data_IF_372972511187
#
_entry.id   IF_372972511187
#
_cell.length_a   1.000
_cell.length_b   1.000
_cell.length_c   1.000
_cell.angle_alpha   90.00
_cell.angle_beta   90.00
_cell.angle_gamma   90.00
#
_symmetry.space_group_name_H-M   'P 1'
#
loop_
_entity.id
_entity.type
_entity.pdbx_description
1 polymer ?
#
# COMPACT_ATOMS: atom_id res chain seq x y z
N UNK A 1 -6.26 8.60 -19.19
CA UNK A 1 -5.71 7.39 -18.23
C UNK A 1 -6.05 7.56 -16.78
N UNK A 2 -6.60 6.37 -16.46
CA UNK A 2 -6.43 6.41 -14.59
C UNK A 2 -4.65 6.54 -14.04
N UNK A 3 -4.46 6.96 -13.01
CA UNK A 3 -3.35 6.97 -12.41
C UNK A 3 -3.83 6.00 -10.70
N UNK A 4 -3.42 5.28 -10.46
CA UNK A 4 -3.21 5.06 -8.71
C UNK A 4 -1.85 4.93 -8.15
N UNK A 5 -2.40 5.78 -6.83
CA UNK A 5 -1.30 4.70 -5.61
C UNK A 5 -1.49 4.26 -5.50
N UNK A 6 -0.83 2.98 -5.12
CA UNK A 6 -1.27 1.27 -4.37
C UNK A 6 -0.49 2.36 -2.70
N UNK A 7 -1.28 2.22 -1.39
CA UNK A 7 -0.31 2.26 -0.55
C UNK A 7 -0.31 0.87 0.76
N UNK A 8 0.75 0.65 0.77
CA UNK A 8 0.57 -0.33 2.07
C UNK A 8 -0.32 0.23 3.30
N UNK A 9 -1.26 -0.60 3.69
CA UNK A 9 -1.84 -0.45 5.31
C UNK A 9 -1.30 -0.47 6.36
N UNK A 10 -0.48 -1.58 6.65
CA UNK A 10 0.36 -1.85 8.17
C UNK A 10 1.66 -0.87 7.77
N UNK A 11 1.90 0.12 8.94
CA UNK A 11 3.35 0.51 8.76
C UNK A 11 3.45 2.38 7.71
N UNK A 12 2.39 2.08 7.34
CA UNK A 12 1.99 3.68 6.54
C UNK A 12 0.45 4.51 6.49
N UNK A 13 -0.74 3.53 6.40
CA UNK A 13 -1.51 4.07 6.94
C UNK A 13 -2.44 3.91 8.71
N UNK A 14 -1.61 3.18 9.13
CA UNK A 14 -2.08 2.90 10.67
C UNK A 14 -0.42 2.25 11.27
N UNK A 15 -0.91 2.27 12.44
CA UNK A 15 0.79 2.51 13.84
C UNK A 15 0.78 0.70 13.54
N UNK A 16 1.83 0.30 13.26
CA UNK A 16 2.49 -1.23 13.77
C UNK A 16 3.10 -1.20 15.01
N UNK A 17 3.20 -2.61 15.66
CA UNK A 17 3.71 -2.90 16.98
C UNK A 17 5.20 -3.88 16.16
N UNK A 18 5.81 -3.57 17.06
CA UNK A 18 7.45 -4.51 16.79
C UNK A 18 7.95 -5.34 17.53
N UNK A 19 7.43 -6.75 17.24
CA UNK A 19 7.79 -8.33 18.36
C UNK A 19 9.23 -8.76 17.02
N UNK A 20 10.63 -8.79 17.81
CA UNK A 20 11.42 -9.32 17.74
C UNK A 20 11.93 -9.60 16.48
N UNK A 21 11.80 -7.86 15.90
CA UNK A 21 12.31 -7.13 14.70
C UNK A 21 10.78 -7.70 13.67
N UNK A 22 10.10 -8.05 14.19
CA UNK A 22 8.76 -7.78 13.20
C UNK A 22 8.33 -6.98 12.89
N UNK A 23 7.18 -6.47 11.91
CA UNK A 23 6.22 -5.47 12.15
C UNK A 23 5.25 -6.62 12.42
N UNK A 24 4.20 -6.36 13.14
CA UNK A 24 2.75 -7.32 14.04
C UNK A 24 1.68 -5.95 13.18
N UNK A 25 0.80 -6.39 12.74
CA UNK A 25 -0.08 -5.09 11.97
C UNK A 25 -1.47 -5.84 13.48
N UNK A 26 -2.38 -4.54 13.69
CA UNK A 26 -3.60 -4.94 14.68
C UNK A 26 -4.43 -5.92 14.32
N UNK A 27 -4.98 -6.76 14.76
CA UNK A 27 -5.40 -7.87 14.63
C UNK A 27 -7.22 -7.37 14.96
N UNK A 28 -7.80 -6.78 16.01
CA UNK A 28 -8.50 -6.12 16.22
C UNK A 28 -8.98 -4.74 15.57
N UNK A 29 -10.06 -3.89 15.68
CA UNK A 29 -10.56 -2.47 15.75
C UNK A 29 -9.91 -1.96 17.16
N UNK A 30 -10.12 -2.33 18.47
CA UNK A 30 -9.10 -1.69 19.38
C UNK A 30 -8.17 -1.28 19.55
N UNK A 31 -7.50 -2.55 18.84
CA UNK A 31 -5.75 -2.01 18.68
C UNK A 31 -5.43 -1.20 17.06
N UNK A 32 -6.13 -0.92 16.13
CA UNK A 32 -5.90 -0.29 15.53
C UNK A 32 -6.03 1.39 15.89
N UNK A 33 -4.81 1.85 15.36
CA UNK A 33 -4.65 3.65 15.54
C UNK A 33 -3.99 3.50 14.07
N UNK A 34 -4.96 4.62 13.66
CA UNK A 34 -4.64 5.12 12.69
C UNK A 34 -4.19 6.24 12.31
N UNK A 35 -3.10 6.44 11.27
CA UNK A 35 -2.10 7.91 11.09
C UNK A 35 -2.24 8.70 10.44
N UNK A 36 -3.27 9.35 11.79
CA UNK A 36 -3.35 10.84 11.06
C UNK A 36 -2.88 11.66 10.38
N UNK A 37 -1.61 11.81 10.67
CA UNK A 37 -0.57 12.73 9.62
C UNK A 37 -0.84 12.44 8.51
N UNK A 38 -1.29 11.32 7.96
CA UNK A 38 -1.23 11.05 6.46
C UNK A 38 -2.66 11.87 5.68
N UNK A 39 -3.44 12.04 6.59
CA UNK A 39 -4.74 12.46 6.04
C UNK A 39 -4.13 13.82 4.76
N UNK A 40 -3.45 14.68 5.38
CA UNK A 40 -3.36 15.72 4.60
C UNK A 40 -2.34 15.88 3.18
N UNK A 41 -1.25 14.73 3.72
CA UNK A 41 -0.70 14.62 2.20
C UNK A 41 -1.33 13.15 1.38
N UNK A 42 -2.32 12.58 1.13
CA UNK A 42 -3.34 11.93 1.01
C UNK A 42 -4.34 12.81 0.51
N UNK A 43 -4.92 13.23 1.15
CA UNK A 43 -5.91 14.53 0.64
C UNK A 43 -4.80 15.10 -0.91
N UNK A 44 -3.88 15.70 -0.57
CA UNK A 44 -2.66 15.93 -1.76
C UNK A 44 -2.91 15.35 -2.84
N UNK A 45 -2.59 13.98 -3.02
CA UNK A 45 -3.02 13.06 -3.88
C UNK A 45 -4.16 12.73 -4.58
N UNK A 46 -5.22 13.50 -3.99
CA UNK A 46 -6.45 12.92 -4.29
C UNK A 46 -6.18 14.33 -5.29
N UNK A 47 -6.26 15.13 -4.37
CA UNK A 47 -6.81 16.86 -5.05
C UNK A 47 -5.68 16.99 -7.02
N UNK A 48 -4.75 16.05 -7.23
CA UNK A 48 -4.00 15.58 -8.15
C UNK A 48 -4.77 14.62 -8.98
N UNK A 49 -6.14 14.59 -8.83
CA UNK A 49 -6.69 12.88 -9.44
C UNK A 49 -6.07 11.83 -9.62
N UNK A 50 -5.68 11.42 -8.55
CA UNK A 50 -4.86 10.13 -8.26
C UNK A 50 -6.10 9.32 -7.76
N UNK A 51 -6.23 7.98 -7.79
CA UNK A 51 -7.17 6.91 -6.72
C UNK A 51 -5.79 6.60 -6.17
N UNK A 52 -6.53 6.65 -4.99
CA UNK A 52 -5.96 6.49 -3.39
C UNK A 52 -6.42 4.60 -3.23
N UNK A 53 -5.52 3.41 -3.41
CA UNK A 53 -6.15 2.29 -3.00
C UNK A 53 -4.75 1.43 -2.01
N UNK A 54 -5.27 0.77 -1.12
CA UNK A 54 -4.70 0.18 0.11
C UNK A 54 -4.56 -1.52 -1.14
N UNK A 55 -3.09 -2.17 -0.58
CA UNK A 55 -3.16 -3.18 -0.95
C UNK A 55 -2.16 -3.48 0.48
N UNK A 56 -2.73 -5.08 1.17
CA UNK A 56 -2.46 -5.35 2.28
C UNK A 56 -2.14 -7.02 2.35
N UNK A 57 -1.10 -7.21 3.03
CA UNK A 57 -1.22 -8.70 3.68
C UNK A 57 -1.87 -9.16 5.12
N UNK A 58 -2.67 -9.76 4.92
CA UNK A 58 -3.75 -9.51 6.32
C UNK A 58 -3.61 -11.45 6.65
N UNK A 59 -2.68 -12.22 7.11
CA UNK A 59 -2.80 -13.43 6.87
C UNK A 59 -2.85 -14.00 8.51
N UNK A 60 -3.73 -13.17 9.44
CA UNK A 60 -4.26 -13.49 10.14
C UNK A 60 -5.32 -13.88 10.17
N UNK A 61 -6.38 -13.83 9.04
CA UNK A 61 -7.99 -14.47 8.88
C UNK A 61 -7.61 -16.28 8.41
N UNK A 62 -6.26 -15.92 7.24
CA UNK A 62 -6.16 -18.07 7.30
C UNK A 62 -5.50 -18.20 8.35
N UNK A 63 -4.80 -17.58 9.44
CA UNK A 63 -4.48 -18.61 10.76
C UNK A 63 -5.64 -18.58 11.60
N UNK A 64 -6.70 -18.01 11.30
CA UNK A 64 -7.62 -17.64 11.81
C UNK A 64 -7.91 -16.85 13.50
N UNK A 65 -6.54 -16.17 13.61
CA UNK A 65 -6.62 -15.22 14.80
C UNK A 65 -7.02 -13.90 14.53
N UNK A 66 -7.60 -13.66 13.57
CA UNK A 66 -8.16 -12.18 12.90
C UNK A 66 -9.72 -12.81 12.07
N UNK A 67 -11.33 -11.90 12.86
CA UNK A 67 -12.22 -11.84 12.14
C UNK A 67 -12.64 -11.20 10.98
N UNK A 68 -13.05 -11.90 10.05
CA UNK A 68 -13.66 -11.01 8.23
C UNK A 68 -14.10 -10.17 9.37
N UNK A 69 -15.15 -9.85 10.07
CA UNK A 69 -15.59 -8.58 10.54
C UNK A 69 -14.72 -7.64 11.50
N UNK A 70 -13.96 -7.89 11.81
CA UNK A 70 -12.82 -6.88 12.32
C UNK A 70 -11.73 -6.65 11.88
N UNK A 71 -11.62 -6.99 10.23
CA UNK A 71 -10.84 -6.61 9.54
C UNK A 71 -11.40 -5.36 8.21
N UNK A 72 -13.05 -6.30 8.61
CA UNK A 72 -13.78 -5.00 7.70
C UNK A 72 -14.30 -3.85 8.37
N UNK A 73 -14.37 -3.46 9.85
CA UNK A 73 -14.64 -2.32 10.82
C UNK A 73 -13.31 -1.65 10.42
N UNK A 74 -11.47 -2.37 10.66
CA UNK A 74 -10.81 -1.32 10.18
C UNK A 74 -10.73 -0.55 9.15
N UNK A 75 -11.22 -1.57 7.88
CA UNK A 75 -11.19 -1.07 6.42
C UNK A 75 -12.29 -0.01 6.35
N UNK A 76 -13.66 0.02 7.08
CA UNK A 76 -14.55 1.31 7.10
C UNK A 76 -13.65 2.45 7.68
N UNK A 77 -12.69 2.37 8.54
CA UNK A 77 -12.63 3.67 9.26
C UNK A 77 -11.65 4.08 8.57
N UNK A 78 -10.73 3.41 7.46
CA UNK A 78 -9.47 3.98 6.77
C UNK A 78 -10.18 4.43 5.55
N UNK A 79 -11.67 4.05 5.27
CA UNK A 79 -12.34 4.72 3.89
C UNK A 79 -12.77 5.86 4.77
N UNK A 80 -13.10 6.20 5.68
CA UNK A 80 -13.47 7.52 5.92
C UNK A 80 -12.80 8.42 6.22
N UNK A 81 -11.25 8.02 6.57
CA UNK A 81 -10.69 8.76 7.21
C UNK A 81 -9.46 9.39 6.03
N UNK A 82 -9.38 8.68 4.70
CA UNK A 82 -8.43 8.98 4.07
C UNK A 82 -9.23 8.46 2.13
N UNK A 83 -10.70 8.81 2.29
CA UNK A 83 -11.24 9.15 1.06
C UNK A 83 -10.52 7.91 0.02
N UNK A 84 -10.23 6.14 0.46
CA UNK A 84 -10.08 5.16 -0.45
C UNK A 84 -10.92 5.04 -1.28
N UNK A 85 -9.88 4.93 -2.67
CA UNK A 85 -11.19 4.29 -3.77
C UNK A 85 -11.24 2.79 -3.79
N UNK A 86 -10.20 2.32 -3.17
CA UNK A 86 -10.41 0.85 -3.34
C UNK A 86 -9.49 0.32 -2.04
N UNK A 87 -9.57 -1.26 -1.55
CA UNK A 87 -9.10 -1.98 -0.27
C UNK A 87 -8.70 -3.30 -1.27
N UNK A 88 -7.32 -3.99 -1.00
CA UNK A 88 -7.02 -5.33 -1.84
C UNK A 88 -6.25 -6.19 -0.98
N UNK A 89 -7.00 -7.29 -0.49
CA UNK A 89 -6.78 -7.86 0.95
C UNK A 89 -5.95 -9.05 0.62
N UNK A 90 -5.02 -9.87 0.41
CA UNK A 90 -4.33 -10.95 0.37
C UNK A 90 -4.76 -11.70 1.92
N UNK A 91 -5.61 -12.51 2.50
CA UNK A 91 -5.87 -13.04 3.47
C UNK A 91 -5.01 -14.50 3.44
N UNK A 92 -3.89 -15.19 3.48
CA UNK A 92 -3.08 -15.89 3.04
C UNK A 92 -2.01 -15.82 3.47
N UNK A 93 -1.84 -17.39 4.19
CA UNK A 93 -0.17 -17.12 5.07
C UNK A 93 0.74 -17.54 3.76
N UNK A 94 2.01 -17.68 4.38
CA UNK A 94 3.54 -17.63 3.58
C UNK A 94 3.46 -19.18 2.75
N UNK A 95 3.01 -20.05 3.84
CA UNK A 95 2.61 -21.35 3.48
C UNK A 95 1.23 -21.81 2.23
N UNK A 96 0.37 -20.55 1.69
CA UNK A 96 -0.28 -21.08 1.05
C UNK A 96 0.22 -20.89 -0.10
N UNK A 97 0.64 -20.38 -0.80
CA UNK A 97 1.51 -20.01 -1.83
C UNK A 97 0.88 -19.18 -3.03
N UNK A 98 -0.04 -18.42 -2.66
CA UNK A 98 -0.83 -17.71 -3.51
C UNK A 98 -0.42 -16.85 -4.10
N UNK A 99 -1.35 -16.72 -5.28
CA UNK A 99 -0.65 -15.34 -6.06
C UNK A 99 -0.30 -13.88 -6.04
N UNK A 100 -1.33 -13.80 -4.60
CA UNK A 100 -1.57 -12.36 -4.14
C UNK A 100 -0.99 -11.72 -3.15
N UNK A 101 -0.44 -12.85 -2.26
CA UNK A 101 0.80 -12.17 -1.52
C UNK A 101 2.03 -11.83 -1.86
N UNK A 102 2.42 -10.65 -1.34
CA UNK A 102 3.94 -10.17 -2.06
C UNK A 102 4.94 -10.79 -1.49
N UNK A 103 6.02 -11.28 -2.10
CA UNK A 103 6.62 -9.85 -3.08
C UNK A 103 5.74 -10.40 -4.36
N UNK A 104 4.92 -11.14 -4.54
CA UNK A 104 3.83 -11.91 -5.64
C UNK A 104 2.98 -10.21 -6.03
N UNK A 105 2.85 -10.02 -7.42
CA UNK A 105 2.27 -8.67 -8.00
C UNK A 105 0.62 -8.60 -7.89
N UNK A 106 -0.08 -9.67 -7.35
CA UNK A 106 -1.12 -10.48 -7.90
C UNK A 106 -2.40 -9.09 -7.33
N UNK A 107 -2.21 -8.67 -6.38
CA UNK A 107 -2.68 -7.51 -6.28
C UNK A 107 -3.19 -6.43 -6.78
N UNK A 108 -1.58 -5.94 -7.12
CA UNK A 108 -1.72 -4.92 -8.11
C UNK A 108 -2.36 -5.30 -9.45
N UNK A 109 -1.79 -6.78 -10.01
CA UNK A 109 -3.25 -7.21 -11.24
C UNK A 109 -4.33 -6.67 -11.34
N UNK A 110 -4.93 -7.56 -10.30
CA UNK A 110 -6.11 -7.66 -10.04
C UNK A 110 -7.17 -5.91 -9.81
N UNK A 111 -6.17 -5.12 -9.08
CA UNK A 111 -6.68 -3.75 -9.32
C UNK A 111 -6.47 -2.96 -10.98
N UNK A 112 -4.78 -3.37 -11.24
CA UNK A 112 -5.24 -2.77 -12.76
C UNK A 112 -6.28 -3.58 -13.55
N UNK A 113 -6.87 -4.92 -13.34
CA UNK A 113 -7.93 -5.25 -13.85
C UNK A 113 -9.10 -4.80 -13.97
N UNK A 114 -9.10 -4.22 -12.38
CA UNK A 114 -11.10 -3.67 -12.23
C UNK A 114 -11.12 -2.89 -12.19
N UNK A 115 -9.91 -1.98 -12.30
CA UNK A 115 -9.81 -0.24 -12.50
C UNK A 115 -9.70 0.09 -14.08
N UNK A 116 -8.68 -0.81 -14.86
CA UNK A 116 -8.32 -0.54 -15.90
C UNK A 116 -7.52 0.59 -16.03
N UNK A 117 -6.13 0.30 -15.31
CA UNK A 117 -5.10 1.13 -15.01
C UNK A 117 -3.94 0.79 -16.06
N UNK A 118 -3.24 1.48 -15.82
CA UNK A 118 -1.89 1.51 -16.70
C UNK A 118 -0.58 1.73 -15.81
N UNK A 119 -0.59 0.13 -15.36
CA UNK A 119 -0.22 0.00 -13.86
C UNK A 119 1.75 1.08 -14.16
N UNK A 120 2.31 0.98 -15.40
CA UNK A 120 3.60 1.72 -15.41
C UNK A 120 3.47 3.25 -15.60
N UNK A 121 2.37 3.43 -15.24
CA UNK A 121 2.52 4.83 -14.23
C UNK A 121 1.58 5.04 -13.23
N UNK A 122 1.46 3.42 -12.49
CA UNK A 122 1.12 4.27 -11.09
C UNK A 122 2.64 4.02 -10.06
N UNK A 123 1.90 4.02 -8.63
CA UNK A 123 3.13 4.03 -7.80
C UNK A 123 2.30 3.28 -6.61
N UNK A 124 3.33 2.71 -6.31
CA UNK A 124 3.59 1.91 -4.83
C UNK A 124 4.07 3.00 -3.47
N UNK A 125 3.75 2.77 -2.40
CA UNK A 125 3.98 3.78 -1.46
C UNK A 125 3.69 1.99 0.11
N UNK A 126 4.84 2.03 0.38
CA UNK A 126 5.70 0.92 1.14
C UNK A 126 6.35 1.40 2.41
N UNK A 127 6.70 0.53 3.20
CA UNK A 127 7.73 0.77 4.57
C UNK A 127 8.58 -0.98 4.15
N UNK A 128 8.15 -1.58 2.44
CA UNK A 128 8.43 -3.33 3.06
C UNK A 128 9.22 -3.23 1.21
N UNK A 129 10.40 -3.95 1.43
CA UNK A 129 11.01 -4.66 0.24
C UNK A 129 10.16 -5.35 -0.51
N UNK A 130 9.37 -6.01 0.09
CA UNK A 130 8.67 -7.28 -0.63
C UNK A 130 7.50 -6.59 -1.72
N UNK A 131 6.95 -5.04 -1.34
CA UNK A 131 6.25 -4.21 -2.32
C UNK A 131 7.22 -3.66 -3.26
N UNK A 132 8.14 -3.06 -3.39
CA UNK A 132 8.91 -3.09 -3.81
C UNK A 132 9.03 -3.62 -5.48
N UNK A 133 9.20 -5.45 -5.08
CA UNK A 133 8.99 -6.55 -5.41
C UNK A 133 7.83 -6.48 -6.56
N UNK A 134 7.02 -5.91 -6.08
CA UNK A 134 5.50 -6.39 -6.66
C UNK A 134 5.37 -5.94 -7.50
N UNK A 135 5.63 -4.22 -7.10
CA UNK A 135 5.67 -3.14 -7.86
C UNK A 135 6.38 -3.64 -9.13
N UNK A 136 7.73 -4.09 -9.12
CA UNK A 136 8.88 -3.75 -10.19
C UNK A 136 7.99 -4.83 -11.19
N UNK A 137 7.67 -5.87 -11.01
CA UNK A 137 6.78 -6.63 -11.92
C UNK A 137 5.49 -6.51 -12.56
N UNK A 138 5.26 -5.57 -12.28
CA UNK A 138 4.09 -4.52 -12.83
C UNK A 138 4.67 -3.11 -13.17
N UNK A 139 5.86 -2.69 -13.56
CA UNK A 139 6.38 -1.74 -13.53
C UNK A 139 5.86 -0.81 -13.07
N UNK A 140 5.31 -0.90 -11.92
CA UNK A 140 4.73 0.05 -10.94
C UNK A 140 6.21 1.22 -10.68
N UNK A 141 6.11 2.39 -10.11
CA UNK A 141 7.23 2.82 -9.91
C UNK A 141 6.66 2.38 -8.16
N UNK A 142 7.91 2.31 -7.11
CA UNK A 142 7.68 2.08 -6.01
C UNK A 142 8.28 3.14 -5.06
N UNK A 143 8.11 4.07 -3.99
CA UNK A 143 8.50 5.24 -3.42
C UNK A 143 8.24 4.18 -1.89
N UNK A 144 9.51 3.96 -0.87
CA UNK A 144 9.71 3.11 0.28
C UNK A 144 9.84 3.97 1.23
N UNK A 145 9.04 4.48 2.45
CA UNK A 145 9.80 4.83 3.87
C UNK A 145 10.39 4.09 4.42
N UNK A 146 11.51 5.15 4.73
CA UNK A 146 12.69 4.28 5.53
C UNK A 146 12.09 3.51 6.66
N UNK A 147 12.49 2.20 7.09
CA UNK A 147 12.49 1.25 7.38
C UNK A 147 13.06 0.12 8.00
N UNK A 148 13.05 -0.78 9.39
CA UNK A 148 14.05 -1.22 9.42
C UNK A 148 13.31 -2.84 8.38
N UNK A 149 12.08 -2.76 8.12
CA UNK A 149 11.92 -4.07 7.10
C UNK A 149 12.12 -3.76 5.32
N UNK A 150 12.95 -2.54 5.06
CA UNK A 150 13.56 -2.33 4.03
C UNK A 150 14.03 -3.68 3.34
N UNK A 151 15.09 -3.96 4.37
CA UNK A 151 16.13 -5.18 3.88
C UNK A 151 17.43 -4.37 3.15
N UNK A 152 17.94 -5.19 2.44
CA UNK A 152 18.95 -5.08 1.13
C UNK A 152 18.52 -4.94 -0.19
N UNK A 153 17.59 -5.38 -0.24
CA UNK A 153 16.88 -5.41 -1.41
C UNK A 153 16.95 -4.38 -2.56
N UNK A 154 17.11 -4.14 -3.93
CA UNK A 154 17.10 -3.34 -4.45
C UNK A 154 15.28 -2.46 -4.52
N UNK A 155 15.67 -1.10 -4.56
CA UNK A 155 14.58 -0.14 -4.33
C UNK A 155 14.18 0.52 -5.52
N UNK A 156 13.00 1.31 -5.89
CA UNK A 156 13.66 2.52 -6.67
C UNK A 156 13.72 3.79 -5.96
N UNK A 157 13.02 3.78 -4.85
CA UNK A 157 13.33 5.29 -3.84
C UNK A 157 13.23 4.75 -2.44
N UNK A 158 13.90 5.14 -1.63
CA UNK A 158 13.42 5.18 -0.40
C UNK A 158 13.91 6.35 0.28
N UNK A 159 12.46 7.12 1.09
CA UNK A 159 12.32 8.79 1.80
C UNK A 159 12.28 8.61 3.38
N UNK A 160 12.66 9.44 3.73
CA UNK A 160 12.70 9.48 5.27
C UNK A 160 11.16 9.48 6.03
N UNK A 161 10.62 9.69 5.21
CA UNK A 161 9.00 9.79 5.58
C UNK A 161 8.15 10.49 4.56
N UNK A 162 6.59 10.12 4.80
CA UNK A 162 5.55 10.08 4.10
C UNK A 162 5.39 11.31 3.32
N UNK A 163 5.61 12.52 3.90
CA UNK A 163 5.92 13.87 3.02
C UNK A 163 6.85 13.64 2.00
N UNK A 164 7.98 13.30 2.23
CA UNK A 164 8.72 12.99 1.40
C UNK A 164 8.20 12.55 -0.08
N UNK A 165 7.65 11.70 -0.10
CA UNK A 165 7.40 10.47 -0.75
C UNK A 165 6.17 11.16 -1.55
N UNK A 166 5.27 11.62 -0.41
CA UNK A 166 4.23 12.01 -1.34
C UNK A 166 5.04 13.60 -2.50
N UNK A 167 5.46 14.39 -1.74
CA UNK A 167 5.99 15.65 -2.97
C UNK A 167 7.43 14.83 -4.01
N UNK A 168 8.19 13.52 -3.80
CA UNK A 168 8.56 13.32 -4.60
C UNK A 168 7.87 12.08 -6.13
N UNK A 169 6.60 11.68 -5.74
CA UNK A 169 5.85 11.16 -6.51
C UNK A 169 5.08 12.06 -7.27
N UNK A 170 4.54 13.21 -6.40
CA UNK A 170 4.51 14.54 -7.24
C UNK A 170 5.36 14.85 -8.34
N UNK A 171 6.52 15.42 -7.95
CA UNK A 171 7.49 15.29 -9.50
C UNK A 171 7.80 14.67 -10.01
N UNK A 172 7.65 13.20 -9.84
CA UNK A 172 8.13 11.75 -10.61
C UNK A 172 6.52 12.44 -11.85
N UNK A 173 5.47 12.40 -11.13
CA UNK A 173 3.75 12.56 -12.15
C UNK A 173 4.28 13.25 -13.40
N UNK A 174 4.97 14.59 -13.17
CA UNK A 174 5.12 16.06 -13.58
C UNK A 174 6.47 15.53 -14.58
N UNK A 175 7.17 14.77 -14.22
CA UNK A 175 8.60 14.31 -15.35
C UNK A 175 7.83 13.29 -16.75
N UNK A 176 6.70 12.17 -15.94
CA UNK A 176 6.08 11.52 -16.79
C UNK A 176 4.95 11.86 -17.88
N UNK A 177 5.12 12.91 -18.70
CA UNK A 177 3.78 12.82 -19.34
C UNK A 177 3.13 11.67 -19.59
N UNK A 178 1.86 12.31 -19.44
CA UNK A 178 0.43 10.67 -19.50
C UNK A 178 0.73 11.08 -21.26
N UNK A 179 1.12 10.18 -22.19
CA UNK A 179 0.17 10.69 -23.51
C UNK A 179 -0.77 10.35 -23.65
N UNK A 180 -0.99 11.59 -24.06
CA UNK A 180 -2.54 11.83 -24.87
C UNK A 180 -2.70 11.23 -25.62
N UNK A 181 -4.35 10.27 -25.12
CA UNK A 181 -4.77 9.19 -25.81
C UNK A 181 -5.47 9.48 -27.04
#
# INVERSE_FOLDING_TARGET
MKVAVFIERDGVLNQVRVERQNQVGPLTLEDFRVNREAVPLLKKLKAEGLLLMVTTNQPGLSRGCQSRRELDRMHELLRATFALDDIFVCPHDATDDCSCRRPKPGLLLEAGFKWRLSLDHCFVISDKWQDAEAARAVNCTSLLLQSTCNGTARRDLVLPDLAAVVDKLLQLRTTKPLLAA
#
